data_IF_508987676373
#
_entry.id   IF_508987676373
#
_cell.length_a   1.000
_cell.length_b   1.000
_cell.length_c   1.000
_cell.angle_alpha   90.00
_cell.angle_beta   90.00
_cell.angle_gamma   90.00
#
_symmetry.space_group_name_H-M   'P 1'
#
loop_
_entity.id
_entity.type
_entity.pdbx_description
1 polymer ?
#
# COMPACT_ATOMS: atom_id res chain seq x y z
N UNK A 1 -1.03 6.25 0.00
CA UNK A 1 -1.72 5.63 -1.88
C UNK A 1 -1.94 4.25 -1.48
N UNK A 2 -2.99 4.11 -1.92
CA UNK A 2 -3.95 2.80 -2.28
C UNK A 2 -3.90 2.30 -3.46
N UNK A 3 -3.37 1.16 -3.99
CA UNK A 3 -3.44 0.22 -5.15
C UNK A 3 -4.60 0.49 -5.76
N UNK A 4 -5.08 0.54 -6.42
CA UNK A 4 -6.84 -0.12 -7.57
C UNK A 4 -6.66 -0.93 -7.96
N UNK A 5 -8.23 -1.12 -8.77
CA UNK A 5 -8.50 -2.90 -9.51
C UNK A 5 -7.96 -4.12 -8.51
N UNK A 6 -7.67 -5.35 -8.88
CA UNK A 6 -7.69 -6.43 -8.38
C UNK A 6 -7.11 -6.21 -6.98
N UNK A 7 -6.14 -4.89 -6.51
CA UNK A 7 -5.38 -4.83 -5.67
C UNK A 7 -6.01 -3.95 -4.48
N UNK A 8 -6.75 -3.73 -4.40
CA UNK A 8 -7.81 -2.67 -3.70
C UNK A 8 -8.36 -3.10 -2.92
N UNK A 9 -7.48 -3.18 -1.98
CA UNK A 9 -7.54 -3.65 -0.28
C UNK A 9 -8.00 -2.80 0.35
N UNK A 10 -9.53 -2.86 1.44
CA UNK A 10 -9.68 -1.82 2.40
C UNK A 10 -8.45 -1.99 3.78
N UNK A 11 -8.10 -2.68 3.49
CA UNK A 11 -7.11 -3.48 4.56
C UNK A 11 -5.73 -3.06 4.62
N UNK A 12 -4.90 -2.32 3.34
CA UNK A 12 -4.25 -1.31 2.68
C UNK A 12 -4.71 -0.06 3.22
N UNK A 13 -6.02 0.36 3.39
CA UNK A 13 -6.11 1.69 3.68
C UNK A 13 -5.99 2.00 5.15
N UNK A 14 -6.69 0.61 6.08
CA UNK A 14 -6.71 0.51 7.78
C UNK A 14 -5.48 1.15 8.12
N UNK A 15 -4.35 -0.32 7.62
CA UNK A 15 -3.14 -0.29 7.85
C UNK A 15 -2.25 1.28 7.44
N UNK A 16 -2.82 1.77 6.75
CA UNK A 16 -2.07 3.26 6.14
C UNK A 16 -2.65 4.14 7.05
N UNK A 17 -3.53 4.57 7.04
CA UNK A 17 -4.76 5.99 7.97
C UNK A 17 -4.74 6.02 9.50
N UNK A 18 -5.13 4.43 9.72
CA UNK A 18 -5.03 4.15 11.55
C UNK A 18 -3.96 4.79 12.37
N UNK A 19 -2.72 4.54 11.81
CA UNK A 19 -1.70 4.70 12.49
C UNK A 19 -1.20 6.21 12.52
N UNK A 20 -1.31 6.87 11.22
CA UNK A 20 -1.36 8.42 11.04
C UNK A 20 -2.57 9.38 12.10
N UNK A 21 -3.54 8.78 11.65
CA UNK A 21 -4.68 9.48 12.93
C UNK A 21 -4.14 9.34 14.30
N UNK A 22 -4.09 7.78 15.00
CA UNK A 22 -3.31 7.51 16.49
C UNK A 22 -2.10 8.33 16.27
N UNK A 23 -1.21 9.13 15.41
CA UNK A 23 0.00 10.09 15.68
C UNK A 23 -0.89 11.41 15.60
N UNK A 24 -1.64 11.54 15.57
CA UNK A 24 -2.68 13.47 15.78
C UNK A 24 -2.18 14.15 14.27
N UNK A 25 -1.82 13.10 13.31
CA UNK A 25 -1.74 13.79 12.00
C UNK A 25 -3.25 14.74 11.90
N UNK A 26 -2.88 16.05 11.00
CA UNK A 26 -4.30 16.91 11.08
C UNK A 26 -4.83 16.63 9.64
N UNK A 27 -4.07 15.91 8.30
CA UNK A 27 -4.40 15.71 7.08
C UNK A 27 -4.16 14.47 6.72
N UNK A 28 -5.21 13.64 6.47
CA UNK A 28 -4.25 12.91 5.63
C UNK A 28 -5.25 12.15 4.08
N UNK A 29 -4.41 12.36 3.54
CA UNK A 29 -4.98 12.26 2.03
C UNK A 29 -4.98 11.14 1.33
N UNK A 30 -5.68 10.82 1.02
CA UNK A 30 -5.84 9.72 0.17
C UNK A 30 -6.05 9.49 -1.33
N UNK A 31 -5.25 8.51 -2.39
CA UNK A 31 -5.05 9.12 -3.52
C UNK A 31 -5.49 7.44 -3.78
N UNK A 32 -6.32 6.97 -4.86
CA UNK A 32 -6.34 5.74 -4.97
C UNK A 32 -7.26 5.74 -6.72
N UNK A 33 -6.55 5.51 -7.64
CA UNK A 33 -6.60 4.95 -8.89
C UNK A 33 -8.04 4.75 -9.28
N UNK A 34 -8.84 5.18 -9.72
CA UNK A 34 -10.26 4.57 -10.28
C UNK A 34 -10.40 4.56 -11.89
N UNK A 35 -10.32 3.30 -12.40
CA UNK A 35 -9.64 2.63 -14.09
C UNK A 35 -10.99 2.71 -14.68
N UNK A 36 -11.46 3.72 -15.63
CA UNK A 36 -12.95 3.52 -16.21
C UNK A 36 -13.75 4.34 -15.42
N UNK A 37 -13.73 5.11 -14.11
CA UNK A 37 -14.26 5.24 -12.94
C UNK A 37 -15.01 4.56 -11.97
N UNK A 38 -14.49 3.01 -12.09
CA UNK A 38 -14.94 2.08 -11.09
C UNK A 38 -14.18 2.40 -9.68
N UNK A 39 -15.02 2.27 -8.58
CA UNK A 39 -14.70 2.82 -7.56
C UNK A 39 -15.06 1.50 -6.27
N UNK A 40 -14.17 1.28 -5.62
CA UNK A 40 -14.39 0.13 -4.22
C UNK A 40 -14.66 0.63 -3.74
N UNK A 41 -16.21 -0.11 -3.32
CA UNK A 41 -16.99 0.89 -2.08
C UNK A 41 -16.40 0.13 -0.53
N UNK A 42 -15.83 -0.80 -0.11
CA UNK A 42 -14.73 -1.18 0.56
C UNK A 42 -13.93 -0.26 0.72
N UNK A 43 -13.04 0.39 0.19
CA UNK A 43 -12.08 1.09 0.64
C UNK A 43 -12.46 2.30 0.84
N UNK A 44 -13.39 2.98 -0.03
CA UNK A 44 -14.31 4.26 0.85
C UNK A 44 -14.51 4.42 2.08
N UNK A 45 -15.18 2.89 2.13
CA UNK A 45 -15.78 2.83 3.75
C UNK A 45 -14.88 2.33 4.88
N UNK A 46 -13.55 2.22 4.08
CA UNK A 46 -12.49 1.87 5.33
C UNK A 46 -11.67 3.37 5.22
N UNK A 47 -11.68 4.22 4.12
CA UNK A 47 -11.77 5.73 4.35
C UNK A 47 -12.18 6.63 5.81
N UNK A 48 -13.24 5.64 5.12
CA UNK A 48 -14.26 6.99 5.92
C UNK A 48 -14.20 6.77 7.72
N UNK A 49 -14.18 5.34 7.71
CA UNK A 49 -14.10 4.87 9.33
C UNK A 49 -12.60 4.84 9.81
N UNK A 50 -11.34 5.10 9.40
CA UNK A 50 -10.45 5.45 9.02
C UNK A 50 -9.59 6.91 9.61
N UNK A 51 -11.19 7.86 9.26
CA UNK A 51 -10.73 8.97 9.20
C UNK A 51 -9.89 10.11 8.09
N UNK A 52 -9.63 9.11 7.13
CA UNK A 52 -9.38 9.96 5.87
C UNK A 52 -9.51 11.58 5.69
N UNK A 53 -9.39 12.44 5.48
CA UNK A 53 -9.88 13.78 5.52
C UNK A 53 -10.34 14.00 4.05
N UNK A 54 -9.21 13.65 2.72
CA UNK A 54 -9.77 13.84 1.47
C UNK A 54 -9.09 12.65 0.93
N UNK A 55 -10.33 12.00 -0.17
CA UNK A 55 -10.43 11.19 -1.18
C UNK A 55 -10.17 11.67 -2.60
N UNK A 56 -8.54 11.39 -2.93
CA UNK A 56 -8.63 11.98 -4.67
C UNK A 56 -8.56 10.40 -5.71
N UNK A 57 -9.36 10.46 -6.65
CA UNK A 57 -9.77 9.51 -7.67
C UNK A 57 -8.47 9.58 -8.55
N UNK A 58 -7.20 9.42 -8.21
CA UNK A 58 -5.51 9.46 -9.21
C UNK A 58 -5.21 8.24 -8.43
N UNK A 59 -4.11 7.73 -9.45
CA UNK A 59 -3.04 6.63 -8.77
C UNK A 59 -1.38 7.22 -10.01
N UNK A 60 -0.61 6.25 -9.80
CA UNK A 60 0.18 6.06 -10.45
C UNK A 60 2.06 7.11 -10.14
N UNK A 61 2.55 7.53 -11.25
CA UNK A 61 3.74 8.45 -10.56
C UNK A 61 2.94 9.68 -10.56
N UNK A 62 2.15 10.27 -11.15
CA UNK A 62 1.37 11.47 -11.61
C UNK A 62 0.50 12.00 -10.07
N UNK A 63 -0.24 10.78 -9.40
CA UNK A 63 -0.75 10.99 -8.13
C UNK A 63 0.21 11.18 -7.26
N UNK A 64 1.86 10.15 -6.94
CA UNK A 64 2.82 10.67 -6.39
C UNK A 64 3.12 12.35 -6.58
N UNK A 65 3.72 12.79 -7.69
CA UNK A 65 3.93 13.96 -8.12
C UNK A 65 3.06 15.24 -7.76
N UNK A 66 1.81 14.87 -7.73
CA UNK A 66 0.31 15.64 -7.25
C UNK A 66 0.83 15.63 -5.66
N UNK A 67 0.78 14.33 -4.89
CA UNK A 67 1.49 15.06 -3.18
C UNK A 67 2.42 15.53 -3.67
N UNK A 68 3.34 15.28 -3.69
CA UNK A 68 4.94 15.90 -3.55
C UNK A 68 4.93 17.54 -3.79
N UNK A 69 4.06 18.30 -4.91
CA UNK A 69 4.17 19.36 -5.42
C UNK A 69 3.17 19.78 -5.00
N UNK A 70 2.34 19.48 -4.99
CA UNK A 70 1.19 20.06 -4.93
C UNK A 70 0.48 20.61 -6.26
N UNK A 71 -0.81 20.54 -6.22
CA UNK A 71 -1.78 21.38 -7.51
C UNK A 71 -2.66 22.35 -6.94
N UNK A 72 -3.70 22.81 -7.92
CA UNK A 72 -4.59 23.52 -7.97
C UNK A 72 -5.67 23.14 -7.02
N UNK A 73 -5.54 21.48 -6.88
CA UNK A 73 -6.54 20.55 -6.16
C UNK A 73 -6.45 20.17 -5.29
N UNK A 74 -4.88 19.26 -5.67
CA UNK A 74 -4.24 18.23 -4.76
C UNK A 74 -2.97 18.88 -3.78
N UNK A 75 -3.57 18.88 -2.05
CA UNK A 75 -2.60 20.26 -1.56
C UNK A 75 -1.20 18.98 -1.72
N UNK A 76 0.05 19.39 -1.15
CA UNK A 76 1.36 18.92 -0.95
C UNK A 76 0.78 18.33 0.37
N UNK A 77 1.63 17.34 0.61
CA UNK A 77 2.05 16.97 1.98
C UNK A 77 3.35 16.14 2.54
N UNK A 78 3.41 15.97 3.65
CA UNK A 78 5.01 16.23 4.03
C UNK A 78 5.24 14.77 3.73
N UNK A 79 4.59 13.43 4.01
CA UNK A 79 5.08 12.68 3.79
C UNK A 79 4.02 11.32 3.16
N UNK A 80 4.61 10.37 1.93
CA UNK A 80 3.53 9.43 0.92
C UNK A 80 4.02 8.36 1.40
N UNK A 81 2.86 7.86 2.04
CA UNK A 81 3.03 6.42 2.37
C UNK A 81 1.98 5.16 1.49
N UNK A 82 2.62 3.73 1.70
CA UNK A 82 1.92 2.82 0.81
C UNK A 82 2.11 2.13 -0.73
N UNK A 83 2.12 1.16 -0.92
CA UNK A 83 2.78 0.40 -1.64
C UNK A 83 2.17 0.64 -2.77
N UNK A 84 2.81 0.54 -4.08
CA UNK A 84 2.27 0.38 -5.62
C UNK A 84 3.33 -0.28 -6.39
N UNK A 85 3.01 0.07 -7.77
CA UNK A 85 3.71 -0.71 -8.74
C UNK A 85 4.86 -0.19 -9.26
N UNK A 86 5.94 -0.54 -9.80
CA UNK A 86 7.13 0.02 -10.21
C UNK A 86 7.30 1.27 -10.82
N UNK A 87 6.00 2.15 -11.24
CA UNK A 87 5.96 3.83 -11.60
C UNK A 87 5.72 4.23 -10.41
N UNK A 88 4.94 3.87 -9.42
CA UNK A 88 4.73 4.74 -7.93
C UNK A 88 5.89 4.31 -7.28
N UNK A 89 6.60 3.71 -6.67
CA UNK A 89 7.79 2.91 -6.53
C UNK A 89 9.21 4.06 -6.92
N UNK A 90 9.54 3.80 -8.13
CA UNK A 90 10.24 4.84 -9.01
C UNK A 90 10.01 6.30 -8.97
N UNK A 91 8.49 6.66 -9.03
CA UNK A 91 8.59 8.12 -8.82
C UNK A 91 8.70 8.68 -7.52
N UNK A 92 8.14 7.75 -6.23
CA UNK A 92 8.28 7.99 -4.38
C UNK A 92 10.40 8.08 -4.19
N UNK A 93 10.94 7.03 -4.99
CA UNK A 93 12.24 7.94 -5.14
C UNK A 93 12.82 8.93 -5.63
N UNK A 94 12.12 9.75 -6.84
CA UNK A 94 12.38 10.53 -6.92
C UNK A 94 12.46 12.03 -6.13
N UNK A 95 10.51 11.53 -5.67
CA UNK A 95 10.41 12.47 -4.55
C UNK A 95 10.91 12.61 -3.31
N UNK A 96 11.67 11.19 -2.81
CA UNK A 96 12.14 11.37 -1.61
C UNK A 96 13.52 12.64 -1.55
N UNK A 97 13.27 13.19 -0.03
CA UNK A 97 13.80 14.09 0.29
C UNK A 97 12.99 15.68 0.16
N UNK A 98 12.44 15.64 -0.76
CA UNK A 98 11.06 17.03 -0.80
C UNK A 98 10.47 16.62 -0.27
N UNK A 99 9.47 14.84 0.27
CA UNK A 99 8.78 14.50 1.08
C UNK A 99 9.45 12.93 1.74
N UNK A 100 9.08 12.87 2.85
CA UNK A 100 9.30 11.24 3.29
C UNK A 100 8.34 9.96 2.57
N UNK A 101 8.91 9.32 2.63
CA UNK A 101 8.43 8.22 1.93
C UNK A 101 8.96 6.98 3.11
N UNK A 102 7.64 5.78 3.04
CA UNK A 102 8.02 5.04 3.83
C UNK A 102 9.24 4.39 3.67
N UNK A 103 8.67 2.95 2.44
CA UNK A 103 10.30 2.84 1.59
C UNK A 103 9.59 2.57 0.14
N UNK A 104 10.77 2.11 -0.84
CA UNK A 104 10.73 1.57 -1.62
C UNK A 104 9.85 0.71 -1.97
N UNK A 105 8.68 0.01 -1.97
CA UNK A 105 8.41 -1.78 -1.97
C UNK A 105 8.90 -2.32 -3.11
N UNK A 106 9.51 -3.44 -2.80
CA UNK A 106 10.14 -4.70 -3.09
C UNK A 106 9.04 -5.95 -3.16
N UNK A 107 9.37 -6.96 -4.54
CA UNK A 107 8.14 -8.10 -4.26
C UNK A 107 8.07 -8.33 -2.88
N UNK A 108 6.62 -9.04 -2.50
CA UNK A 108 6.72 -9.63 -1.06
C UNK A 108 7.21 -11.11 -0.57
N UNK A 109 7.98 -11.03 0.25
CA UNK A 109 8.67 -12.52 0.42
C UNK A 109 8.10 -12.70 1.93
N UNK A 110 7.70 -14.10 2.12
CA UNK A 110 7.82 -14.61 3.56
C UNK A 110 9.02 -15.84 3.87
N UNK A 111 9.23 -16.18 5.23
CA UNK A 111 10.25 -16.97 5.73
C UNK A 111 9.67 -17.61 6.25
N UNK A 112 9.32 -18.52 6.16
CA UNK A 112 8.67 -20.16 7.41
C UNK A 112 10.21 -20.81 7.58
N UNK A 113 10.07 -20.82 9.23
CA UNK A 113 10.99 -21.65 9.54
C UNK A 113 10.53 -22.87 10.56
N UNK A 114 10.82 -24.03 10.05
CA UNK A 114 10.14 -25.13 10.76
C UNK A 114 10.89 -26.06 11.45
N UNK A 115 10.63 -26.37 12.67
CA UNK A 115 11.42 -27.71 13.06
C UNK A 115 10.90 -29.20 12.91
N UNK A 116 10.07 -29.67 12.20
CA UNK A 116 9.54 -30.37 11.07
C UNK A 116 8.64 -31.07 12.58
N UNK A 117 7.63 -30.30 13.55
CA UNK A 117 6.64 -30.91 14.41
C UNK A 117 5.74 -29.93 13.80
N UNK A 118 5.15 -28.96 12.97
CA UNK A 118 3.89 -28.70 12.30
C UNK A 118 3.72 -29.37 11.32
N UNK A 119 2.21 -29.89 10.68
CA UNK A 119 1.70 -30.61 10.27
C UNK A 119 2.22 -29.56 8.36
N UNK A 120 3.20 -30.30 7.77
CA UNK A 120 3.16 -29.98 6.58
C UNK A 120 2.63 -29.45 5.20
N UNK A 121 1.17 -29.86 6.05
CA UNK A 121 -0.01 -28.85 4.81
C UNK A 121 -0.42 -27.41 5.66
N UNK A 122 0.23 -27.42 6.50
CA UNK A 122 0.01 -25.86 7.09
C UNK A 122 1.26 -25.14 6.79
N UNK A 123 2.27 -25.86 6.92
CA UNK A 123 3.50 -25.44 5.86
C UNK A 123 3.39 -24.75 4.65
N UNK A 124 3.01 -25.54 3.89
CA UNK A 124 2.67 -25.71 2.46
C UNK A 124 1.86 -24.03 2.17
N UNK A 125 0.34 -24.34 2.98
CA UNK A 125 -1.09 -23.12 3.26
C UNK A 125 0.20 -22.04 3.25
N UNK A 126 1.03 -21.98 4.56
CA UNK A 126 1.70 -20.60 4.51
C UNK A 126 2.51 -19.88 3.45
N UNK A 127 3.23 -20.85 2.62
CA UNK A 127 3.91 -20.50 1.63
C UNK A 127 3.20 -20.06 0.71
N UNK A 128 2.07 -20.87 0.76
CA UNK A 128 1.48 -20.61 -0.93
C UNK A 128 0.52 -18.99 -0.52
N UNK A 129 0.12 -18.77 0.65
CA UNK A 129 -0.82 -17.75 1.31
C UNK A 129 0.39 -16.09 0.80
N UNK A 130 1.73 -16.63 0.79
CA UNK A 130 2.40 -15.40 0.15
C UNK A 130 2.35 -15.53 -1.27
N UNK A 131 2.61 -16.64 -1.72
CA UNK A 131 3.02 -16.61 -3.44
C UNK A 131 1.43 -16.35 -4.21
N UNK A 132 0.38 -16.19 -3.74
CA UNK A 132 -0.79 -16.01 -4.21
C UNK A 132 -0.91 -14.38 -4.67
N UNK A 133 0.05 -13.30 -3.69
CA UNK A 133 0.22 -12.37 -3.37
C UNK A 133 0.67 -11.48 -5.04
N UNK A 134 1.77 -11.73 -5.64
CA UNK A 134 2.32 -11.42 -6.52
C UNK A 134 2.97 -12.48 -7.39
N UNK A 135 2.84 -12.81 -8.82
CA UNK A 135 3.80 -13.21 -9.82
C UNK A 135 5.90 -12.69 -9.27
N UNK A 136 5.74 -12.46 -8.88
CA UNK A 136 7.54 -11.94 -7.98
C UNK A 136 7.30 -12.24 -6.61
N UNK A 137 6.38 -13.16 -6.08
CA UNK A 137 6.26 -13.60 -5.04
C UNK A 137 7.47 -14.06 -4.43
N UNK A 138 7.80 -13.78 -3.49
CA UNK A 138 8.91 -15.36 -2.78
C UNK A 138 8.60 -15.73 -1.24
N UNK A 139 8.52 -17.19 -1.56
CA UNK A 139 8.23 -18.65 -0.54
C UNK A 139 9.29 -19.23 0.25
N UNK A 140 9.65 -18.98 0.95
CA UNK A 140 11.38 -19.50 1.79
C UNK A 140 11.12 -20.51 2.98
N UNK A 141 11.29 -21.63 2.90
CA UNK A 141 11.24 -22.61 4.13
C UNK A 141 12.53 -22.91 4.53
N UNK A 142 12.75 -22.83 5.97
CA UNK A 142 14.18 -23.20 6.27
C UNK A 142 13.88 -24.15 7.30
N UNK A 143 14.07 -25.52 7.71
CA UNK A 143 14.15 -26.27 8.49
C UNK A 143 15.60 -26.79 8.44
N UNK A 144 16.22 -27.40 9.94
CA UNK A 144 17.42 -28.37 10.28
C UNK A 144 17.31 -29.59 9.74
#
# INVERSE_FOLDING_TARGET
YVPGGKASYPSSVLMNAIPAKVAGVPEVVMVVPTPRGELNELVLAAACIAGVDRVFTIGGAQAVAALAYGTESVPPVDKIVGPGNISVATAKRHVFGKVGIDMIAGPSEILVVCDGQTDPDWIAMDLFSQAEHDEDAQSILVSP
#
